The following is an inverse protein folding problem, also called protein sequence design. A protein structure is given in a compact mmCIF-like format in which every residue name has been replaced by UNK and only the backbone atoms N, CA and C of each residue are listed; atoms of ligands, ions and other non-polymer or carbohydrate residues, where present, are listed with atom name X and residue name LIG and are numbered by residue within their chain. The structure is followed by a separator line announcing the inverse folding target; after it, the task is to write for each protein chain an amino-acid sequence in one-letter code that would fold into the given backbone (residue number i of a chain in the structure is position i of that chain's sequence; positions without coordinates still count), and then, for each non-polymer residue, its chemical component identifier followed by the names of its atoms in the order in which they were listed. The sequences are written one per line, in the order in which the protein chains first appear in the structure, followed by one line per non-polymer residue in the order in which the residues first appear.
data_IF_614963778655
#
_entry.id   IF_614963778655
#
_cell.length_a   1.000
_cell.length_b   1.000
_cell.length_c   1.000
_cell.angle_alpha   90.00
_cell.angle_beta   90.00
_cell.angle_gamma   90.00
#
_symmetry.space_group_name_H-M   'P 1'
#
loop_
_entity.id
_entity.type
_entity.pdbx_description
1 polymer ?
#
# COMPACT_ATOMS: atom_id res chain seq x y z
N UNK A 1 26.99 13.31 12.26
CA UNK A 1 25.38 13.15 12.65
C UNK A 1 25.27 12.79 11.77
N UNK A 2 24.22 11.70 12.21
CA UNK A 2 23.57 11.28 9.94
C UNK A 2 22.16 11.91 10.76
N UNK A 3 21.19 12.43 9.93
CA UNK A 3 20.65 13.18 9.73
C UNK A 3 19.04 11.82 10.01
N UNK A 4 18.33 11.32 11.14
CA UNK A 4 16.94 10.74 11.03
C UNK A 4 15.73 11.67 11.03
N UNK A 5 15.88 11.69 9.22
CA UNK A 5 14.29 12.34 9.06
C UNK A 5 13.50 11.38 9.34
N UNK A 6 12.82 11.38 10.67
CA UNK A 6 11.87 10.32 11.12
C UNK A 6 10.87 10.83 10.01
N UNK A 7 10.21 9.85 9.44
CA UNK A 7 9.34 10.04 8.83
C UNK A 7 7.94 10.27 9.83
N UNK A 8 7.40 10.97 9.98
CA UNK A 8 6.39 11.20 10.94
C UNK A 8 5.08 11.33 10.18
N UNK A 9 4.88 9.66 9.81
CA UNK A 9 3.57 9.46 8.99
C UNK A 9 3.16 8.20 9.65
N UNK A 10 1.95 8.33 9.98
CA UNK A 10 1.24 6.74 9.88
C UNK A 10 1.04 5.59 8.36
N UNK A 11 1.98 4.78 8.62
CA UNK A 11 1.94 3.82 7.56
C UNK A 11 1.03 3.18 7.17
N UNK A 12 0.68 3.17 6.10
CA UNK A 12 -0.61 2.52 5.36
C UNK A 12 -0.86 0.85 5.07
N UNK A 13 -1.50 0.27 5.49
CA UNK A 13 -1.43 -1.73 4.63
C UNK A 13 -2.61 -1.94 4.17
N UNK A 14 -2.45 -2.38 2.96
CA UNK A 14 -3.26 -3.47 2.47
C UNK A 14 -3.22 -4.96 2.78
N UNK A 15 -3.89 -5.58 3.42
CA UNK A 15 -4.09 -6.87 3.11
C UNK A 15 -4.32 -7.87 2.22
N UNK A 16 -3.42 -8.59 1.61
CA UNK A 16 -4.36 -9.79 0.57
C UNK A 16 -4.28 -10.88 0.98
N UNK A 17 -5.31 -11.55 1.26
CA UNK A 17 -4.96 -13.72 1.47
C UNK A 17 -6.40 -14.02 1.68
N UNK A 18 -6.51 -15.41 0.62
CA UNK A 18 -7.92 -15.66 0.81
C UNK A 18 -8.15 -16.48 1.92
N UNK A 19 -7.75 -16.77 3.15
CA UNK A 19 -7.91 -16.82 4.04
C UNK A 19 -8.17 -15.58 5.23
N UNK A 20 -9.66 -15.62 5.60
CA UNK A 20 -10.27 -14.49 6.80
C UNK A 20 -9.84 -14.57 7.85
N UNK A 21 -9.69 -16.05 8.70
CA UNK A 21 -8.76 -16.07 9.67
C UNK A 21 -7.20 -15.66 10.12
N UNK A 22 -6.42 -15.67 8.92
CA UNK A 22 -5.53 -15.20 9.04
C UNK A 22 -5.68 -13.55 8.85
N UNK A 23 -6.46 -13.06 7.87
CA UNK A 23 -6.56 -11.79 8.07
C UNK A 23 -7.19 -11.07 9.36
N UNK A 24 -7.62 -11.66 10.17
CA UNK A 24 -8.37 -11.45 10.89
C UNK A 24 -7.56 -11.13 12.31
N UNK A 25 -6.76 -12.17 12.31
CA UNK A 25 -5.14 -11.79 13.25
C UNK A 25 -4.31 -11.06 13.06
N UNK A 26 -4.59 -10.78 11.77
CA UNK A 26 -2.93 -9.71 11.14
C UNK A 26 -3.34 -8.48 11.61
N UNK A 27 -4.63 -8.26 11.50
CA UNK A 27 -5.72 -6.75 11.95
C UNK A 27 -5.26 -6.68 12.98
N UNK A 28 -5.77 -7.87 13.82
CA UNK A 28 -5.30 -7.52 15.85
C UNK A 28 -4.04 -7.35 15.78
N UNK A 29 -3.06 -7.83 15.58
CA UNK A 29 -1.74 -7.70 15.38
C UNK A 29 -1.55 -5.95 15.40
N UNK A 30 -1.97 -5.60 13.94
CA UNK A 30 -1.75 -4.58 13.71
C UNK A 30 -2.52 -2.81 14.22
N UNK A 31 -3.18 -3.61 14.41
CA UNK A 31 -4.14 -2.77 15.35
C UNK A 31 -3.11 -2.15 17.09
N UNK A 32 -2.54 -3.05 17.89
CA UNK A 32 -1.77 -2.72 18.70
C UNK A 32 -0.35 -1.84 18.28
N UNK A 33 0.03 -1.25 17.13
CA UNK A 33 0.45 -0.46 16.71
C UNK A 33 0.25 1.04 16.14
N UNK A 34 0.35 2.06 16.98
CA UNK A 34 -0.51 3.53 16.50
C UNK A 34 -0.06 4.01 15.20
N UNK A 35 1.37 3.15 14.74
CA UNK A 35 2.04 4.24 13.45
C UNK A 35 1.28 3.18 12.28
N UNK A 36 1.05 2.22 12.31
CA UNK A 36 0.35 1.49 11.43
C UNK A 36 -1.57 1.29 10.90
N UNK A 37 -1.95 1.73 10.08
CA UNK A 37 -3.21 1.34 9.38
C UNK A 37 -3.66 0.56 8.98
N UNK A 38 -4.28 -0.11 8.84
CA UNK A 38 -4.84 -0.76 8.00
C UNK A 38 -6.19 -0.11 6.93
N UNK A 39 -6.02 -0.15 5.32
CA UNK A 39 -6.63 1.12 4.58
C UNK A 39 -7.22 0.17 3.38
N UNK A 40 -6.92 -0.95 3.09
CA UNK A 40 -7.98 -2.31 2.37
C UNK A 40 -7.60 -3.97 2.59
N UNK A 41 -8.63 -4.57 2.37
CA UNK A 41 -8.38 -5.74 2.67
C UNK A 41 -8.81 -6.38 1.35
N UNK A 42 -8.24 -7.49 0.48
CA UNK A 42 -8.87 -8.43 -0.04
C UNK A 42 -8.54 -9.70 -0.45
N UNK A 43 -9.50 -10.61 -0.88
CA UNK A 43 -9.29 -12.10 -1.01
C UNK A 43 -8.59 -12.55 -1.99
N UNK A 44 -8.26 -11.81 -3.17
CA UNK A 44 -7.37 -12.45 -4.26
C UNK A 44 -6.27 -10.66 -4.34
N UNK A 45 -5.09 -11.10 -5.79
CA UNK A 45 -4.11 -10.15 -6.13
C UNK A 45 -5.13 -8.92 -6.98
N UNK A 46 -5.99 -9.33 -7.84
CA UNK A 46 -6.81 -8.38 -8.83
C UNK A 46 -7.78 -7.03 -7.89
N UNK A 47 -8.34 -8.03 -7.36
CA UNK A 47 -8.92 -7.10 -6.17
C UNK A 47 -7.43 -5.67 -5.48
N UNK A 48 -7.10 -6.63 -4.84
CA UNK A 48 -5.88 -6.21 -4.23
C UNK A 48 -5.05 -4.91 -4.84
N UNK A 49 -4.73 -5.01 -6.38
CA UNK A 49 -4.18 -4.10 -7.16
C UNK A 49 -5.39 -2.86 -7.52
N UNK A 50 -6.46 -3.24 -7.50
CA UNK A 50 -7.24 -2.38 -7.61
C UNK A 50 -8.05 -1.34 -6.92
N UNK A 51 -7.82 -1.54 -5.25
CA UNK A 51 -7.77 -0.93 -4.11
C UNK A 51 -6.29 -0.57 -4.22
N UNK A 52 -5.08 -1.10 -4.21
CA UNK A 52 -4.25 -0.05 -4.03
C UNK A 52 -3.99 1.19 -5.16
N UNK A 53 -4.89 0.79 -6.20
CA UNK A 53 -4.70 1.90 -7.26
C UNK A 53 -5.78 3.34 -6.99
N UNK A 54 -6.99 2.40 -6.28
CA UNK A 54 -7.77 3.09 -5.70
C UNK A 54 -7.47 4.41 -4.42
N UNK A 55 -6.66 3.89 -3.65
CA UNK A 55 -6.65 3.92 -2.02
C UNK A 55 -4.75 4.94 -2.07
N UNK A 56 -4.29 5.65 -3.18
CA UNK A 56 -3.09 5.99 -3.32
C UNK A 56 -2.32 6.33 -2.15
N UNK A 57 -1.29 5.65 -1.44
CA UNK A 57 -0.66 5.62 -0.07
C UNK A 57 0.45 6.36 -0.51
N UNK A 58 1.00 6.75 -1.95
CA UNK A 58 1.94 7.56 -2.30
C UNK A 58 2.45 6.35 -3.60
N UNK A 59 1.66 5.13 -4.37
CA UNK A 59 1.95 4.90 -5.70
C UNK A 59 2.58 6.48 -6.63
N UNK A 60 3.99 6.81 -6.82
CA UNK A 60 4.24 7.78 -8.04
C UNK A 60 4.60 6.63 -8.92
N UNK A 61 3.55 6.17 -9.73
CA UNK A 61 4.20 5.54 -11.20
C UNK A 61 5.01 7.02 -11.79
N UNK A 62 6.64 6.05 -11.60
CA UNK A 62 7.24 7.15 -12.74
C UNK A 62 6.41 6.66 -13.85
N UNK A 63 5.79 8.02 -14.27
CA UNK A 63 5.36 8.26 -15.53
C UNK A 63 6.50 7.75 -16.46
N UNK A 64 7.01 6.97 -17.59
CA UNK A 64 8.10 6.90 -18.44
C UNK A 64 7.62 8.29 -19.03
N UNK A 65 8.39 8.63 -19.38
CA UNK A 65 8.15 10.16 -20.20
C UNK A 65 8.78 10.01 -21.61
N UNK A 66 8.24 8.73 -21.75
CA UNK A 66 8.51 8.18 -23.82
C UNK A 66 7.14 8.17 -24.39
N UNK A 67 5.81 8.68 -23.94
CA UNK A 67 4.60 8.60 -24.42
C UNK A 67 5.11 10.13 -25.61
N UNK A 68 5.81 9.94 -26.28
CA UNK A 68 6.02 11.16 -26.86
C UNK A 68 7.08 10.84 -28.47
N UNK A 69 7.43 9.83 -28.71
CA UNK A 69 8.46 9.73 -29.87
C UNK A 69 7.17 9.19 -30.97
N UNK A 70 6.53 9.88 -31.64
CA UNK A 70 6.63 9.67 -33.26
C UNK A 70 7.96 9.86 -33.72
N UNK A 71 8.65 8.54 -34.26
CA UNK A 71 9.88 8.76 -34.77
C UNK A 71 8.93 9.06 -36.67
N UNK A 72 9.34 9.84 -37.12
CA UNK A 72 9.30 9.76 -38.90
C UNK A 72 10.37 8.68 -39.43
#
# INVERSE_FOLDING_TARGET
MKNENKLTGQSTILLIDDHPMLRNGVKQLISLEPTLKVIGEADDGITGIKIAEEQDPRFNPIRSQYAGYEWL
#
